data_IF_421134146633
#
_entry.id   IF_421134146633
#
_cell.length_a   1.000
_cell.length_b   1.000
_cell.length_c   1.000
_cell.angle_alpha   90.00
_cell.angle_beta   90.00
_cell.angle_gamma   90.00
#
_symmetry.space_group_name_H-M   'P 1'
#
loop_
_entity.id
_entity.type
_entity.pdbx_description
1 polymer ?
#
# COMPACT_ATOMS: atom_id res chain seq x y z
N UNK A 1 8.43 -10.66 15.53
CA UNK A 1 8.48 -9.72 14.90
C UNK A 1 9.96 -9.99 14.35
N UNK A 2 10.29 -9.67 13.18
CA UNK A 2 11.95 -9.48 12.81
C UNK A 2 12.51 -8.54 13.12
N UNK A 3 13.60 -8.39 13.17
CA UNK A 3 14.02 -6.83 12.89
C UNK A 3 13.99 -5.82 11.36
N UNK A 4 13.67 -6.72 10.60
CA UNK A 4 13.32 -5.96 8.95
C UNK A 4 11.78 -5.51 9.12
N UNK A 5 10.98 -6.68 9.89
CA UNK A 5 9.64 -5.50 9.61
C UNK A 5 9.43 -4.77 10.75
N UNK A 6 10.52 -4.33 11.97
CA UNK A 6 10.69 -3.23 12.73
C UNK A 6 11.01 -1.75 12.42
N UNK A 7 12.11 -2.44 11.25
CA UNK A 7 12.67 -1.24 10.85
C UNK A 7 11.52 -0.58 9.20
N UNK A 8 10.63 -1.59 8.63
CA UNK A 8 9.51 -0.90 7.50
C UNK A 8 9.18 -0.70 8.36
N UNK A 9 8.32 -0.71 9.40
CA UNK A 9 7.14 -0.23 10.54
C UNK A 9 7.69 1.86 11.19
N UNK A 10 9.29 1.24 11.48
CA UNK A 10 9.29 2.84 11.86
C UNK A 10 9.95 3.53 10.74
N UNK A 11 9.95 3.50 9.22
CA UNK A 11 10.69 4.19 8.26
C UNK A 11 9.59 4.61 7.62
N UNK A 12 8.44 3.84 7.66
CA UNK A 12 6.94 3.94 7.34
C UNK A 12 6.17 4.66 8.29
N UNK A 13 6.19 4.89 9.21
CA UNK A 13 5.49 5.67 10.53
C UNK A 13 6.17 7.24 10.11
N UNK A 14 7.69 7.22 10.20
CA UNK A 14 8.56 8.22 10.00
C UNK A 14 8.32 9.40 8.79
N UNK A 15 7.72 8.63 7.49
CA UNK A 15 7.55 9.18 6.45
C UNK A 15 6.00 9.22 6.26
N UNK A 16 5.15 8.52 7.44
CA UNK A 16 4.07 8.57 6.88
C UNK A 16 3.38 8.09 5.75
N UNK A 17 4.07 6.88 5.38
CA UNK A 17 3.82 5.46 4.36
C UNK A 17 3.42 4.42 5.18
N UNK A 18 2.66 3.62 4.19
CA UNK A 18 1.78 2.24 4.61
C UNK A 18 3.33 1.32 4.93
N UNK A 19 3.79 0.84 5.71
CA UNK A 19 4.82 -0.12 5.97
C UNK A 19 4.42 -1.40 5.27
N UNK A 20 3.30 -1.83 5.97
CA UNK A 20 2.84 -3.57 5.01
C UNK A 20 2.83 -3.36 3.28
N UNK A 21 2.14 -2.30 2.80
CA UNK A 21 2.19 -2.05 1.46
C UNK A 21 3.16 -2.05 0.99
N UNK A 22 4.29 -1.43 1.54
CA UNK A 22 5.87 -1.22 1.21
C UNK A 22 6.57 -3.02 1.47
N UNK A 23 5.83 -3.58 2.03
CA UNK A 23 6.47 -5.09 2.64
C UNK A 23 6.11 -5.68 1.42
N UNK A 24 4.90 -5.60 1.12
CA UNK A 24 3.76 -6.08 0.00
C UNK A 24 5.34 -6.35 -1.66
N UNK A 25 5.59 -5.08 -1.30
CA UNK A 25 6.07 -4.32 -3.00
C UNK A 25 7.06 -5.12 -2.92
N UNK A 26 8.03 -5.20 -1.77
CA UNK A 26 9.24 -5.88 -1.57
C UNK A 26 9.02 -7.38 -1.70
N UNK A 27 8.08 -8.52 -0.73
CA UNK A 27 7.60 -10.04 -1.44
C UNK A 27 7.70 -9.84 -2.89
N UNK A 28 6.74 -9.22 -3.54
CA UNK A 28 7.05 -8.87 -5.04
C UNK A 28 8.66 -8.96 -5.73
N UNK A 29 9.16 -7.51 -5.56
CA UNK A 29 10.17 -7.25 -6.18
C UNK A 29 11.45 -8.58 -5.65
N UNK A 30 11.39 -9.18 -4.76
CA UNK A 30 12.24 -10.15 -4.61
C UNK A 30 12.22 -11.55 -4.46
N UNK A 31 10.88 -11.84 -4.73
CA UNK A 31 10.09 -13.27 -4.48
C UNK A 31 10.17 -13.50 -3.42
N UNK A 32 10.01 -12.80 -2.19
CA UNK A 32 10.08 -13.07 -1.23
C UNK A 32 11.16 -13.44 -0.53
N UNK A 33 12.22 -12.55 -0.85
CA UNK A 33 13.59 -12.58 -0.01
C UNK A 33 14.20 -13.78 -1.02
N UNK A 34 13.77 -15.00 -1.51
CA UNK A 34 14.59 -15.36 -2.61
C UNK A 34 15.54 -14.86 -3.89
N UNK A 35 14.99 -13.53 -4.02
CA UNK A 35 16.31 -12.95 -5.19
C UNK A 35 16.06 -13.34 -6.39
N UNK A 36 15.68 -15.02 -6.78
CA UNK A 36 15.65 -15.47 -7.63
C UNK A 36 14.94 -14.92 -9.03
N UNK A 37 16.05 -14.82 -10.22
CA UNK A 37 15.68 -13.82 -11.11
C UNK A 37 15.58 -12.61 -11.01
N UNK A 38 15.88 -12.26 -9.89
CA UNK A 38 15.63 -10.49 -9.36
C UNK A 38 17.28 -9.91 -10.37
N UNK A 39 17.36 -8.39 -10.34
CA UNK A 39 18.22 -7.70 -10.52
C UNK A 39 19.32 -7.31 -10.14
N UNK A 40 18.76 -7.68 -8.73
CA UNK A 40 19.40 -6.91 -7.22
C UNK A 40 19.42 -8.72 -6.00
N UNK A 41 20.49 -8.65 -5.46
CA UNK A 41 20.81 -9.12 -4.17
C UNK A 41 20.44 -9.09 -2.69
N UNK A 42 20.50 -9.90 -2.41
CA UNK A 42 20.40 -9.74 -0.50
C UNK A 42 21.39 -8.62 0.21
N UNK A 43 22.61 -8.90 -0.23
CA UNK A 43 24.17 -8.19 -0.23
C UNK A 43 24.14 -6.23 -0.34
N UNK A 44 23.43 -6.03 -1.94
CA UNK A 44 22.73 -4.88 -1.80
C UNK A 44 21.91 -3.91 -1.09
N UNK A 45 21.51 -4.68 -0.33
CA UNK A 45 20.10 -3.75 0.63
C UNK A 45 19.31 -3.12 -0.14
N UNK A 46 18.55 -4.24 -1.35
CA UNK A 46 17.77 -3.30 -2.44
C UNK A 46 17.13 -4.13 -2.78
N UNK A 47 15.57 -4.06 -1.66
CA UNK A 47 14.79 -4.57 -1.78
C UNK A 47 13.49 -4.49 -2.87
N UNK A 48 13.69 -3.50 -3.29
CA UNK A 48 12.81 -2.96 -4.91
C UNK A 48 13.43 -2.59 -5.82
N UNK A 49 14.13 -3.72 -6.45
CA UNK A 49 14.69 -3.07 -7.43
C UNK A 49 15.43 -1.68 -8.12
N UNK A 50 15.43 -0.83 -6.84
CA UNK A 50 16.03 0.46 -7.01
C UNK A 50 17.06 0.98 -7.77
N UNK A 51 16.67 1.60 -8.77
CA UNK A 51 18.23 1.87 -9.75
C UNK A 51 18.21 0.66 -10.97
N UNK A 52 17.42 -0.30 -11.10
CA UNK A 52 17.24 -1.09 -12.45
C UNK A 52 16.76 -0.19 -13.21
N UNK A 53 17.16 -0.01 -14.02
CA UNK A 53 16.37 0.90 -15.39
C UNK A 53 16.16 0.14 -16.34
N UNK A 54 17.37 -0.91 -16.84
CA UNK A 54 17.82 -2.12 -17.87
C UNK A 54 18.25 -3.47 -17.51
N UNK A 55 17.52 -4.24 -18.30
CA UNK A 55 18.36 -5.48 -18.42
C UNK A 55 19.44 -5.38 -18.30
N UNK A 56 20.15 -6.34 -16.91
CA UNK A 56 21.32 -6.46 -16.57
C UNK A 56 21.77 -5.45 -15.86
N UNK A 57 21.48 -4.33 -15.43
CA UNK A 57 22.13 -2.79 -14.57
C UNK A 57 21.81 -4.14 -12.96
N UNK A 58 22.97 -3.52 -12.61
CA UNK A 58 23.27 -4.04 -11.03
C UNK A 58 22.34 -2.56 -10.39
N UNK A 59 21.09 -2.81 -9.83
CA UNK A 59 20.56 -1.93 -9.05
C UNK A 59 21.07 -1.04 -8.17
N UNK A 60 20.95 0.14 -7.19
CA UNK A 60 21.53 0.91 -5.96
C UNK A 60 22.61 -0.69 -5.18
N UNK A 61 23.19 -0.05 -4.57
CA UNK A 61 23.78 -0.76 -3.03
C UNK A 61 23.57 0.48 -2.02
N UNK A 62 23.15 -0.13 -1.30
CA UNK A 62 23.32 0.62 0.06
C UNK A 62 23.89 0.39 1.34
N UNK A 63 24.42 0.75 1.94
CA UNK A 63 25.27 0.89 3.06
C UNK A 63 24.87 -0.37 3.91
N UNK A 64 23.49 -0.65 4.53
CA UNK A 64 23.42 -1.09 5.42
C UNK A 64 21.88 -1.56 5.07
N UNK A 65 20.60 -1.85 5.77
CA UNK A 65 19.09 -2.94 5.86
C UNK A 65 18.66 -1.46 6.04
N UNK A 66 18.68 -0.46 7.20
CA UNK A 66 17.97 0.58 7.15
C UNK A 66 17.93 1.49 5.94
N UNK A 67 19.06 1.65 5.54
CA UNK A 67 19.34 2.38 4.70
C UNK A 67 18.24 2.14 3.26
N UNK A 68 18.72 0.89 2.60
CA UNK A 68 18.16 0.36 2.00
C UNK A 68 16.19 0.41 1.59
N UNK A 69 16.17 -0.16 3.00
CA UNK A 69 14.29 0.24 3.44
C UNK A 69 13.81 2.01 3.61
N UNK A 70 14.25 2.78 4.00
CA UNK A 70 14.44 4.00 3.87
C UNK A 70 14.14 4.67 2.65
N UNK A 71 15.43 4.24 1.82
CA UNK A 71 15.28 4.31 0.34
C UNK A 71 14.02 4.15 -0.11
N UNK A 72 13.50 2.91 -0.24
CA UNK A 72 12.28 2.39 -0.59
C UNK A 72 10.95 2.93 -0.46
N UNK A 73 10.79 3.65 1.00
CA UNK A 73 9.98 3.78 1.66
C UNK A 73 10.18 5.57 0.91
N UNK A 74 10.93 6.14 1.28
CA UNK A 74 10.83 7.69 0.54
C UNK A 74 10.96 7.76 -0.93
N UNK A 75 10.94 6.42 -2.09
CA UNK A 75 10.44 6.49 -3.19
C UNK A 75 8.76 6.36 -3.20
N UNK A 76 8.71 5.19 -2.62
CA UNK A 76 6.72 5.25 -2.56
C UNK A 76 5.95 6.01 -1.95
N UNK A 77 7.04 7.51 -1.15
CA UNK A 77 6.20 8.74 -0.90
C UNK A 77 6.23 9.89 -1.80
N UNK A 78 7.61 9.84 -2.73
CA UNK A 78 7.61 10.62 -3.92
C UNK A 78 6.78 9.95 -4.97
N UNK A 79 6.17 8.78 -4.71
CA UNK A 79 5.16 8.14 -6.01
C UNK A 79 3.57 9.18 -5.39
N UNK A 80 3.64 8.52 -3.90
CA UNK A 80 2.30 9.00 -3.30
C UNK A 80 1.56 10.34 -2.87
N UNK A 81 2.90 11.10 -3.26
CA UNK A 81 2.41 12.94 -2.03
C UNK A 81 3.71 13.79 -2.65
N UNK A 82 3.30 14.71 -2.28
CA UNK A 82 3.92 16.10 -2.87
C UNK A 82 4.48 16.65 -1.61
N UNK A 83 4.30 16.13 -0.67
CA UNK A 83 4.28 16.48 1.05
C UNK A 83 6.29 16.37 0.89
N UNK A 84 6.80 17.37 1.44
CA UNK A 84 8.62 16.97 1.74
C UNK A 84 8.68 15.55 2.45
N UNK A 85 10.04 15.14 2.73
CA UNK A 85 10.26 14.31 3.10
C UNK A 85 11.02 14.42 5.00
N UNK A 86 10.44 13.94 5.71
CA UNK A 86 10.56 14.05 7.06
C UNK A 86 12.13 13.97 7.45
N UNK A 87 12.46 12.43 6.76
CA UNK A 87 14.23 12.42 7.35
C UNK A 87 15.13 12.76 5.96
N UNK A 88 16.42 12.80 5.88
CA UNK A 88 17.22 13.36 5.30
C UNK A 88 17.11 12.03 3.98
N UNK A 89 17.15 12.62 2.78
CA UNK A 89 16.88 11.92 1.97
C UNK A 89 18.13 11.16 1.49
N UNK A 90 17.84 9.69 1.40
CA UNK A 90 18.61 8.41 1.00
C UNK A 90 18.23 7.67 -0.20
N UNK A 91 17.07 8.35 -1.10
CA UNK A 91 16.71 7.67 -2.53
C UNK A 91 17.30 8.55 -3.43
N UNK A 92 18.62 8.31 -4.03
CA UNK A 92 18.93 8.90 -5.15
C UNK A 92 18.13 8.90 -6.54
N UNK A 93 17.11 8.36 -6.36
CA UNK A 93 16.26 8.46 -7.35
C UNK A 93 15.35 9.00 -7.33
N UNK A 94 14.89 9.79 -5.67
CA UNK A 94 13.84 10.67 -5.48
C UNK A 94 13.33 11.83 -6.30
N UNK A 95 14.24 12.55 -6.93
CA UNK A 95 14.24 13.32 -7.70
C UNK A 95 13.56 13.46 -9.67
N UNK A 96 13.64 12.49 -9.52
CA UNK A 96 13.20 11.51 -11.34
C UNK A 96 11.80 11.42 -10.93
N UNK A 97 10.83 11.19 -9.66
CA UNK A 97 9.69 10.54 -9.75
C UNK A 97 8.37 11.96 -9.82
N UNK A 98 8.23 11.80 -11.20
CA UNK A 98 6.76 12.55 -10.65
C UNK A 98 6.15 12.70 -9.74
N UNK A 99 6.24 13.45 -9.00
CA UNK A 99 5.98 13.59 -7.15
C UNK A 99 3.41 13.50 -7.30
N UNK A 100 3.41 12.84 -6.20
CA UNK A 100 2.17 12.50 -5.71
C UNK A 100 1.22 12.19 -7.38
N UNK A 101 1.81 11.47 -8.35
CA UNK A 101 1.23 10.35 -9.22
C UNK A 101 0.97 9.53 -8.88
N UNK A 102 1.27 8.70 -8.12
CA UNK A 102 0.67 7.02 -7.67
C UNK A 102 0.31 7.46 -5.99
N UNK A 103 -1.01 7.94 -5.41
CA UNK A 103 -1.17 8.00 -4.40
C UNK A 103 -1.82 6.69 -3.77
N UNK A 104 -1.73 5.80 -4.58
CA UNK A 104 -2.19 4.28 -4.51
C UNK A 104 -1.10 3.27 -5.27
N UNK A 105 -1.46 2.14 -4.40
CA UNK A 105 -0.46 0.61 -4.94
C UNK A 105 -0.71 0.55 -6.24
N UNK A 106 -2.30 0.32 -6.34
CA UNK A 106 -2.58 0.07 -7.81
C UNK A 106 -1.96 0.77 -9.09
N UNK A 107 -1.53 2.55 -9.19
CA UNK A 107 -1.22 3.28 -9.80
C UNK A 107 0.60 3.17 -9.67
N UNK A 108 0.90 2.54 -9.15
CA UNK A 108 2.64 1.67 -9.40
C UNK A 108 2.97 1.26 -10.21
N UNK A 109 2.04 0.42 -10.79
CA UNK A 109 1.74 0.47 -12.68
C UNK A 109 1.51 1.40 -13.57
N UNK A 110 2.51 1.59 -14.44
CA UNK A 110 2.24 2.27 -15.48
C UNK A 110 1.17 2.24 -16.13
N UNK A 111 0.82 1.07 -16.43
CA UNK A 111 0.14 0.80 -17.19
C UNK A 111 -2.03 0.97 -16.34
N UNK A 112 -2.18 1.04 -15.30
CA UNK A 112 -3.13 0.97 -14.51
C UNK A 112 -3.44 1.75 -14.30
N UNK A 113 -1.81 3.37 -14.21
CA UNK A 113 -1.87 4.66 -13.87
C UNK A 113 -3.27 5.12 -14.66
N UNK A 114 -4.14 6.10 -14.46
CA UNK A 114 -4.46 7.21 -15.39
C UNK A 114 -3.66 8.21 -15.77
N UNK A 115 -2.51 8.47 -15.52
CA UNK A 115 -1.41 9.56 -15.60
C UNK A 115 -0.18 9.09 -16.85
N UNK A 116 -0.49 7.35 -16.75
CA UNK A 116 0.46 6.29 -17.65
C UNK A 116 2.34 6.60 -17.26
N UNK A 117 2.08 7.02 -15.73
CA UNK A 117 3.24 7.53 -15.24
C UNK A 117 3.24 6.06 -13.69
N UNK A 118 4.47 5.98 -13.50
CA UNK A 118 4.61 4.87 -12.54
C UNK A 118 5.60 4.08 -11.78
N UNK A 119 5.99 3.26 -10.71
CA UNK A 119 7.25 2.06 -10.26
C UNK A 119 7.89 1.05 -11.51
N UNK A 120 6.53 0.43 -12.30
CA UNK A 120 6.55 -0.71 -12.95
C UNK A 120 6.17 -0.60 -14.08
N UNK A 121 6.37 -0.86 -15.20
CA UNK A 121 6.09 -1.14 -16.85
C UNK A 121 4.91 -2.39 -16.83
N UNK A 122 5.07 -3.38 -16.34
CA UNK A 122 4.19 -4.79 -16.48
C UNK A 122 2.91 -4.60 -15.89
N UNK A 123 1.87 -5.11 -16.69
CA UNK A 123 0.81 -5.27 -16.35
C UNK A 123 0.73 -5.95 -15.36
N UNK A 124 -0.58 -5.19 -14.58
CA UNK A 124 -1.23 -6.04 -13.17
C UNK A 124 0.19 -5.70 -11.55
N UNK A 125 0.92 -4.91 -12.02
CA UNK A 125 1.60 -4.83 -10.99
C UNK A 125 1.42 -4.07 -9.74
N UNK A 126 0.76 -2.79 -9.90
CA UNK A 126 -0.11 -2.60 -8.32
C UNK A 126 -0.99 -3.51 -8.43
N UNK A 127 -1.61 -4.38 -8.62
CA UNK A 127 -2.90 -5.36 -8.66
C UNK A 127 -1.74 -6.51 -7.83
N UNK A 128 -1.15 -6.86 -8.17
CA UNK A 128 0.16 -7.84 -7.62
C UNK A 128 0.52 -7.57 -5.98
N UNK A 129 1.45 -6.28 -5.78
CA UNK A 129 1.05 -5.77 -4.49
C UNK A 129 -0.04 -6.20 -3.47
N UNK A 130 -1.35 -5.78 -3.99
CA UNK A 130 -2.83 -5.21 -3.39
C UNK A 130 -2.92 -7.37 -2.71
N UNK A 131 -2.89 -7.96 -3.78
CA UNK A 131 -2.97 -9.30 -3.58
C UNK A 131 -1.97 -10.19 -1.91
N UNK A 132 -0.53 -9.66 -2.45
CA UNK A 132 0.22 -10.15 -1.38
C UNK A 132 -0.41 -9.49 -0.48
N UNK A 133 -0.42 -7.69 -0.13
CA UNK A 133 -0.93 -7.27 0.90
C UNK A 133 -2.06 -7.51 1.50
N UNK A 134 -3.13 -8.02 0.83
CA UNK A 134 -4.40 -9.19 1.39
C UNK A 134 -4.12 -10.30 2.18
N UNK A 135 -2.98 -11.34 1.34
CA UNK A 135 -2.83 -12.22 1.66
C UNK A 135 -2.13 -11.92 3.42
N UNK A 136 -1.39 -11.13 3.29
CA UNK A 136 0.01 -10.55 4.62
C UNK A 136 -1.13 -10.58 5.91
N UNK A 137 -2.56 -9.59 5.47
CA UNK A 137 -3.66 -9.16 6.58
C UNK A 137 -4.61 -10.55 6.84
N UNK A 138 -4.72 -11.50 6.10
CA UNK A 138 -5.42 -12.31 6.38
C UNK A 138 -4.66 -13.48 7.05
N UNK A 139 -3.45 -14.06 6.68
CA UNK A 139 -2.52 -14.41 8.05
C UNK A 139 -2.30 -13.83 9.11
N UNK A 140 -2.82 -12.59 9.19
CA UNK A 140 -2.73 -11.83 10.69
C UNK A 140 -4.33 -11.53 11.05
N UNK A 141 -5.33 -12.20 10.66
CA UNK A 141 -6.17 -12.62 11.17
C UNK A 141 -6.75 -13.89 11.85
N UNK A 142 -6.10 -15.06 11.48
CA UNK A 142 -5.72 -16.41 11.25
C UNK A 142 -7.10 -16.91 10.54
N UNK A 143 -7.42 -16.27 9.41
CA UNK A 143 -8.75 -16.92 8.57
C UNK A 143 -7.16 -18.02 7.38
N UNK A 144 -7.87 -19.21 7.74
CA UNK A 144 -7.47 -20.08 6.60
C UNK A 144 -7.72 -19.87 5.12
N UNK A 145 -6.51 -19.73 4.40
CA UNK A 145 -6.46 -19.83 2.72
C UNK A 145 -7.13 -21.13 2.49
N UNK A 146 -8.11 -20.75 1.99
CA UNK A 146 -9.23 -21.31 0.72
C UNK A 146 -8.55 -21.04 -0.36
N UNK A 147 -8.19 -22.50 -0.57
CA UNK A 147 -7.35 -23.27 -1.87
C UNK A 147 -8.43 -22.94 -2.85
N UNK A 148 -9.68 -23.15 -3.05
CA UNK A 148 -10.73 -23.11 -3.91
C UNK A 148 -10.70 -21.80 -4.18
N UNK A 149 -10.41 -20.81 -4.20
CA UNK A 149 -10.71 -18.73 -4.40
C UNK A 149 -10.12 -18.27 -5.54
N UNK A 150 -8.81 -19.09 -5.72
CA UNK A 150 -8.28 -18.57 -6.83
C UNK A 150 -9.16 -18.57 -8.26
N UNK A 151 -10.27 -20.07 -8.56
CA UNK A 151 -10.85 -19.88 -9.62
C UNK A 151 -12.18 -19.00 -10.20
N UNK A 152 -12.41 -18.40 -9.05
CA UNK A 152 -13.52 -17.41 -9.77
C UNK A 152 -12.96 -16.23 -11.03
N UNK A 153 -13.82 -16.08 -11.92
CA UNK A 153 -13.79 -15.22 -12.99
C UNK A 153 -13.83 -14.31 -11.47
N UNK A 154 -12.70 -12.91 -12.23
CA UNK A 154 -12.46 -11.60 -11.51
C UNK A 154 -14.03 -10.93 -11.92
N UNK A 155 -14.95 -10.50 -10.86
CA UNK A 155 -15.98 -9.56 -11.45
C UNK A 155 -15.55 -8.52 -12.13
N UNK A 156 -15.94 -7.88 -13.11
CA UNK A 156 -15.37 -6.90 -14.22
C UNK A 156 -15.12 -5.58 -13.60
N UNK A 157 -14.15 -5.50 -12.59
CA UNK A 157 -13.76 -3.93 -12.16
C UNK A 157 -14.50 -2.40 -12.90
N UNK A 158 -15.81 -2.51 -12.93
CA UNK A 158 -16.01 -1.11 -13.59
C UNK A 158 -15.00 0.15 -12.18
N UNK A 159 -14.76 0.88 -12.85
CA UNK A 159 -13.74 2.16 -12.05
C UNK A 159 -14.45 3.14 -11.09
N UNK A 160 -15.44 2.51 -10.58
CA UNK A 160 -16.29 2.92 -9.39
C UNK A 160 -15.31 3.54 -8.21
N UNK A 161 -14.32 4.55 -8.20
CA UNK A 161 -14.11 5.66 -6.81
C UNK A 161 -12.73 5.40 -6.08
N UNK A 162 -12.20 6.65 -6.08
CA UNK A 162 -11.02 6.18 -5.38
C UNK A 162 -11.19 5.89 -4.24
N UNK A 163 -10.47 5.00 -3.85
CA UNK A 163 -10.42 4.69 -2.12
C UNK A 163 -8.81 5.57 -1.49
N UNK A 164 -9.44 5.71 -0.27
CA UNK A 164 -8.10 6.24 0.08
C UNK A 164 -7.45 5.41 1.15
N UNK A 165 -7.95 4.28 2.08
CA UNK A 165 -7.82 3.53 2.88
C UNK A 165 -8.65 2.44 3.55
N UNK A 166 -8.42 1.29 3.98
CA UNK A 166 -9.49 0.60 4.50
C UNK A 166 -9.05 0.65 5.69
N UNK A 167 -10.21 0.62 6.75
CA UNK A 167 -10.21 0.93 8.20
C UNK A 167 -11.22 -0.43 8.69
N UNK A 168 -10.60 -0.68 10.14
CA UNK A 168 -11.51 -1.85 10.94
C UNK A 168 -12.20 -1.05 12.26
N UNK A 169 -13.10 -0.82 12.79
CA UNK A 169 -13.65 -0.59 13.59
C UNK A 169 -13.05 -1.38 14.96
N UNK A 170 -13.17 0.12 16.10
CA UNK A 170 -12.42 -0.84 17.17
C UNK A 170 -13.90 -0.33 18.03
N UNK A 171 -14.92 -0.37 17.84
CA UNK A 171 -15.85 -0.32 18.25
C UNK A 171 -16.89 -1.42 17.86
N UNK A 172 -17.78 -1.81 18.80
CA UNK A 172 -19.28 -3.12 18.05
C UNK A 172 -20.09 -2.24 17.75
N UNK A 173 -20.45 -1.31 17.90
CA UNK A 173 -21.47 -0.61 16.99
C UNK A 173 -20.64 0.81 17.27
N UNK A 174 -20.52 1.70 15.65
CA UNK A 174 -20.00 2.54 14.68
C UNK A 174 -21.62 3.84 13.97
N UNK A 175 -22.12 4.54 14.89
CA UNK A 175 -22.95 5.60 14.09
C UNK A 175 -22.36 6.00 12.99
N UNK A 176 -23.29 6.21 11.39
CA UNK A 176 -23.03 6.45 9.98
C UNK A 176 -23.83 7.64 9.77
N UNK A 177 -23.08 8.98 9.20
CA UNK A 177 -24.14 9.80 9.11
C UNK A 177 -24.39 10.55 7.81
N UNK A 178 -24.63 11.48 7.86
CA UNK A 178 -25.16 11.99 6.02
C UNK A 178 -24.02 12.69 5.40
N UNK A 179 -22.44 12.97 6.59
CA UNK A 179 -21.63 13.92 5.92
C UNK A 179 -20.47 14.16 7.24
N UNK A 180 -19.48 14.86 7.69
CA UNK A 180 -18.16 14.53 7.68
C UNK A 180 -18.83 15.54 9.08
N UNK A 181 -19.22 15.20 10.00
CA UNK A 181 -19.13 15.77 11.19
C UNK A 181 -20.39 15.23 12.12
N UNK A 182 -20.42 15.15 13.70
CA UNK A 182 -21.61 15.27 14.72
C UNK A 182 -22.94 15.50 14.26
N UNK A 183 -22.20 16.75 13.78
CA UNK A 183 -24.05 18.10 13.37
C UNK A 183 -24.57 17.17 12.19
N UNK A 184 -24.01 16.32 11.44
CA UNK A 184 -24.65 15.49 10.46
C UNK A 184 -25.55 14.64 10.77
N UNK A 185 -26.83 14.54 10.50
CA UNK A 185 -28.31 13.60 11.08
C UNK A 185 -27.26 12.06 10.74
N UNK A 186 -27.82 11.30 11.76
CA UNK A 186 -27.37 10.03 11.50
C UNK A 186 -28.45 9.18 10.28
N UNK A 187 -27.33 8.18 9.99
CA UNK A 187 -28.40 7.47 8.96
C UNK A 187 -28.48 6.12 9.30
N UNK A 188 -27.74 5.50 10.33
CA UNK A 188 -27.80 4.10 10.91
C UNK A 188 -26.35 4.12 11.77
N UNK A 189 -26.32 2.62 12.39
CA UNK A 189 -24.98 2.50 12.45
C UNK A 189 -24.26 1.27 11.66
N UNK A 190 -23.33 0.73 11.81
CA UNK A 190 -22.50 -0.23 11.93
C UNK A 190 -22.58 -1.38 13.08
N UNK A 191 -23.22 -2.48 12.68
CA UNK A 191 -22.76 -3.38 14.27
C UNK A 191 -21.97 -4.06 13.59
N UNK A 192 -21.42 -4.20 14.79
CA UNK A 192 -20.09 -5.49 14.45
C UNK A 192 -20.53 -7.30 15.22
N UNK A 193 -20.29 -8.16 14.36
CA UNK A 193 -20.25 -9.47 15.42
C UNK A 193 -19.43 -9.56 16.14
N UNK A 194 -20.02 -9.83 17.67
CA UNK A 194 -18.78 -10.23 18.27
C UNK A 194 -17.60 -10.88 17.93
N UNK A 195 -16.68 -10.42 17.86
CA UNK A 195 -15.12 -11.27 17.55
C UNK A 195 -15.08 -11.23 15.70
N UNK A 196 -15.71 -10.67 14.76
CA UNK A 196 -15.26 -10.24 14.27
C UNK A 196 -15.70 -8.82 13.57
N UNK A 197 -14.69 -7.97 13.53
CA UNK A 197 -14.38 -6.63 12.84
C UNK A 197 -14.26 -6.63 11.20
N UNK A 198 -15.37 -6.20 10.62
CA UNK A 198 -15.50 -6.19 9.12
C UNK A 198 -13.83 -4.97 8.74
N UNK A 199 -13.34 -5.09 7.43
CA UNK A 199 -12.88 -3.69 6.96
C UNK A 199 -13.85 -2.73 5.85
N UNK A 200 -13.76 -1.73 6.59
CA UNK A 200 -14.50 -0.79 5.45
C UNK A 200 -13.61 0.38 4.70
N UNK A 201 -13.92 0.82 3.36
CA UNK A 201 -13.38 1.38 2.55
C UNK A 201 -13.16 2.46 2.07
N UNK A 202 -12.49 3.19 2.83
CA UNK A 202 -12.50 4.79 2.83
C UNK A 202 -12.37 5.44 1.35
N UNK A 203 -13.22 5.94 0.60
CA UNK A 203 -13.19 6.58 -0.53
C UNK A 203 -12.81 8.62 -0.27
N UNK A 204 -12.78 8.84 0.29
CA UNK A 204 -12.69 10.30 0.90
C UNK A 204 -12.91 10.39 2.20
N UNK A 205 -12.22 11.55 2.56
CA UNK A 205 -12.04 11.93 3.72
C UNK A 205 -11.77 13.59 4.22
N UNK A 206 -12.48 13.71 4.96
CA UNK A 206 -13.23 15.27 5.47
C UNK A 206 -13.19 15.46 6.96
N UNK A 207 -12.40 16.66 7.80
CA UNK A 207 -12.49 16.76 8.54
C UNK A 207 -12.58 15.49 9.71
N UNK A 208 -11.61 14.57 9.37
CA UNK A 208 -11.33 13.51 10.31
C UNK A 208 -12.34 12.07 10.26
N UNK A 209 -13.33 12.52 9.34
CA UNK A 209 -14.20 11.62 8.97
C UNK A 209 -13.83 10.84 7.48
N UNK A 210 -14.00 9.60 7.55
CA UNK A 210 -14.08 9.01 6.39
C UNK A 210 -15.42 8.83 5.37
N UNK A 211 -15.34 9.06 4.48
CA UNK A 211 -16.97 8.38 3.39
C UNK A 211 -16.60 6.94 3.12
N UNK A 212 -18.03 5.93 3.25
CA UNK A 212 -17.98 4.85 2.94
C UNK A 212 -17.66 4.16 1.86
N UNK A 213 -17.11 3.77 0.67
CA UNK A 213 -16.94 3.39 -0.26
C UNK A 213 -18.76 3.08 -0.68
N UNK A 214 -19.31 2.34 0.02
CA UNK A 214 -20.78 1.90 -0.78
C UNK A 214 -21.58 3.20 -0.78
N UNK A 215 -20.65 4.54 -0.90
CA UNK A 215 -21.60 5.82 -0.99
C UNK A 215 -22.54 6.55 -0.17
N UNK A 216 -22.82 5.81 1.27
CA UNK A 216 -24.00 6.10 1.65
C UNK A 216 -23.36 6.94 2.92
N UNK A 217 -22.41 6.98 3.61
CA UNK A 217 -22.30 7.36 4.66
C UNK A 217 -20.79 7.64 5.19
N UNK A 218 -21.04 8.43 6.18
CA UNK A 218 -19.90 8.78 6.85
C UNK A 218 -19.37 8.34 8.07
N UNK A 219 -18.41 8.00 8.66
CA UNK A 219 -17.81 7.67 9.97
C UNK A 219 -16.70 8.24 10.13
#
# INVERSE_FOLDING_TARGET
MCIRDRIYLEEGAAENIRADGAWAQRCLETGNDTFAGSAVTFDQYNFCGHGVTKNGMRGTIFPDLRTGIRAQIQHLKAYASTQKLKQECVDDRFRYVKRGSSPYFEWLGIQENPKKVGWAAGVGYGGKIITILDNILRMGTGESMDPEAENKPEPEMKPEGIFLYQIRTTVDSLRIRKGPGVTYPETGAINEVAGKKNLYTIVEEQNGWGRLKSGAAWI
#
